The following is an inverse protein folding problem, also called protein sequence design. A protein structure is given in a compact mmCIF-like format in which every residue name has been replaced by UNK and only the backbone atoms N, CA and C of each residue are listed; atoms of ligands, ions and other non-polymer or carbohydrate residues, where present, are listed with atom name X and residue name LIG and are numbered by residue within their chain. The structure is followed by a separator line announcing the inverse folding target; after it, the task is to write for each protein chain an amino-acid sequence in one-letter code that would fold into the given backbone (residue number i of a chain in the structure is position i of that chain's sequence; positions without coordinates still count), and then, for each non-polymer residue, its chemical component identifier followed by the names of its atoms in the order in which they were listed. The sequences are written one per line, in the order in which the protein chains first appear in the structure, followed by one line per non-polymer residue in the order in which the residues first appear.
data_IF_690258249007
#
_entry.id   IF_690258249007
#
_cell.length_a   1.000
_cell.length_b   1.000
_cell.length_c   1.000
_cell.angle_alpha   90.00
_cell.angle_beta   90.00
_cell.angle_gamma   90.00
#
_symmetry.space_group_name_H-M   'P 1'
#
loop_
_entity.id
_entity.type
_entity.pdbx_description
1 polymer ?
#
# COMPACT_ATOMS: atom_id res chain seq x y z
N UNK A 1 -8.50 13.34 6.26
CA UNK A 1 -7.87 12.05 5.36
C UNK A 1 -7.84 11.10 6.76
N UNK A 2 -7.49 10.81 8.10
CA UNK A 2 -7.20 10.15 9.02
C UNK A 2 -8.75 10.33 9.96
N UNK A 3 -9.18 11.44 9.96
CA UNK A 3 -10.21 11.16 10.98
C UNK A 3 -11.36 10.05 10.92
N UNK A 4 -11.64 9.57 9.45
CA UNK A 4 -12.63 8.67 9.61
C UNK A 4 -12.00 7.09 9.29
N UNK A 5 -10.66 7.29 10.00
CA UNK A 5 -10.38 5.42 9.69
C UNK A 5 -10.56 5.24 11.23
N UNK A 6 -10.41 3.91 11.65
CA UNK A 6 -10.10 3.38 12.67
C UNK A 6 -9.14 3.29 13.46
N UNK A 7 -9.37 3.39 14.50
CA UNK A 7 -7.74 3.20 15.30
C UNK A 7 -6.57 2.66 14.95
N UNK A 8 -6.94 0.97 14.91
CA UNK A 8 -6.09 -0.07 14.42
C UNK A 8 -5.60 0.35 12.99
N UNK A 9 -6.84 1.01 12.14
CA UNK A 9 -6.07 0.59 10.82
C UNK A 9 -5.22 2.27 10.92
N UNK A 10 -5.37 3.22 11.59
CA UNK A 10 -4.97 4.31 11.92
C UNK A 10 -2.95 4.31 11.72
N UNK A 11 -3.18 3.04 13.42
CA UNK A 11 -2.49 2.47 13.42
C UNK A 11 -0.90 1.85 12.16
N UNK A 12 -1.63 1.38 12.26
CA UNK A 12 -1.14 0.04 10.60
C UNK A 12 -0.34 0.99 9.85
N UNK A 13 -1.23 2.20 9.16
CA UNK A 13 -1.25 3.14 8.29
C UNK A 13 0.12 4.05 8.93
N UNK A 14 0.11 4.71 9.76
CA UNK A 14 1.72 5.01 9.85
C UNK A 14 2.66 4.05 10.62
N UNK A 15 2.71 3.07 10.66
CA UNK A 15 3.49 2.29 10.43
C UNK A 15 4.17 2.07 9.26
N UNK A 16 3.17 1.98 8.33
CA UNK A 16 3.52 1.58 6.72
C UNK A 16 3.71 2.54 5.94
N UNK A 17 3.68 3.83 6.01
CA UNK A 17 4.60 4.85 5.98
C UNK A 17 6.16 5.18 6.90
N UNK A 18 6.07 4.96 7.80
CA UNK A 18 7.24 4.35 8.68
C UNK A 18 8.32 3.12 7.87
N UNK A 19 7.69 2.68 7.43
CA UNK A 19 8.74 1.27 7.28
C UNK A 19 8.74 1.42 5.29
N UNK A 20 7.87 2.45 4.89
CA UNK A 20 8.31 3.32 3.21
C UNK A 20 9.23 4.12 3.53
N UNK A 21 9.35 4.91 4.25
CA UNK A 21 10.52 5.94 4.48
C UNK A 21 11.53 5.27 4.58
N UNK A 22 12.41 4.35 6.00
CA UNK A 22 12.96 3.41 6.15
C UNK A 22 13.63 2.87 5.29
N UNK A 23 12.77 2.41 4.01
CA UNK A 23 12.80 1.25 3.14
C UNK A 23 13.67 2.06 1.79
N UNK A 24 13.11 3.46 1.79
CA UNK A 24 13.47 4.24 0.49
C UNK A 24 14.98 4.49 1.40
N UNK A 25 15.01 5.21 2.39
CA UNK A 25 16.69 5.71 2.81
C UNK A 25 17.57 4.67 2.71
N UNK A 26 17.15 3.31 2.94
CA UNK A 26 18.28 2.12 2.72
C UNK A 26 18.39 1.97 1.31
N UNK A 27 17.54 1.58 0.18
CA UNK A 27 17.42 2.16 -0.95
C UNK A 27 18.33 2.86 -1.46
N UNK A 28 18.12 4.52 -0.94
CA UNK A 28 19.26 5.08 -1.91
C UNK A 28 20.53 5.09 -1.13
N UNK A 29 20.85 4.41 0.02
CA UNK A 29 22.21 4.46 0.57
C UNK A 29 22.91 3.32 0.31
N UNK A 30 22.07 1.61 -0.32
CA UNK A 30 22.47 0.89 -1.13
C UNK A 30 22.32 1.39 -2.66
N UNK A 31 22.26 1.97 -3.36
CA UNK A 31 21.95 2.05 -4.66
C UNK A 31 21.21 1.46 -5.40
N UNK A 32 20.13 0.78 -4.15
CA UNK A 32 19.22 -0.52 -4.95
C UNK A 32 18.21 0.41 -5.14
N UNK A 33 17.70 0.06 -7.09
CA UNK A 33 16.61 0.67 -7.63
C UNK A 33 15.54 0.06 -7.41
N UNK A 34 15.32 -0.77 -6.72
CA UNK A 34 14.33 -1.88 -6.57
C UNK A 34 13.59 -1.20 -5.57
N UNK A 35 14.26 -0.62 -3.90
CA UNK A 35 14.00 -0.65 -3.10
C UNK A 35 13.44 1.43 -2.86
N UNK A 36 14.17 1.93 -3.61
CA UNK A 36 14.20 3.68 -3.84
C UNK A 36 12.89 4.06 -4.54
N UNK A 37 12.77 2.87 -5.79
CA UNK A 37 11.65 2.86 -6.96
C UNK A 37 10.45 2.50 -6.71
N UNK A 38 10.89 1.12 -7.20
CA UNK A 38 10.26 -0.10 -7.05
C UNK A 38 8.89 0.02 -6.15
N UNK A 39 9.87 -0.42 -5.07
CA UNK A 39 9.02 -0.54 -3.23
C UNK A 39 8.42 1.04 -3.32
N UNK A 40 8.90 2.21 -3.20
CA UNK A 40 8.18 3.15 -2.98
C UNK A 40 7.20 3.41 -3.64
N UNK A 41 7.02 2.97 -5.15
CA UNK A 41 5.59 3.55 -5.87
C UNK A 41 4.74 2.24 -5.41
N UNK A 42 4.79 0.96 -5.10
CA UNK A 42 4.09 -0.22 -4.66
C UNK A 42 3.76 0.64 -3.41
N UNK A 43 4.23 0.89 -2.33
CA UNK A 43 4.00 1.34 -0.98
C UNK A 43 3.29 2.68 -1.01
N UNK A 44 3.19 3.38 -2.06
CA UNK A 44 2.27 4.51 -2.22
C UNK A 44 0.73 4.03 -2.67
N UNK A 45 1.06 3.16 -3.96
CA UNK A 45 -0.29 2.45 -4.55
C UNK A 45 -1.17 2.00 -2.95
N UNK A 46 -0.51 1.11 -2.24
CA UNK A 46 -0.96 0.40 -1.07
C UNK A 46 -1.50 1.47 -0.22
N UNK A 47 -0.93 2.95 0.37
CA UNK A 47 -1.52 3.73 0.84
C UNK A 47 -2.52 4.04 0.03
N UNK A 48 -2.70 4.61 -1.41
CA UNK A 48 -3.73 5.08 -1.44
C UNK A 48 -5.23 3.84 -1.68
N UNK A 49 -4.70 2.58 -1.94
CA UNK A 49 -5.63 1.51 -1.71
C UNK A 49 -6.70 1.62 -0.50
N UNK A 50 -5.66 2.05 0.37
CA UNK A 50 -6.27 1.89 1.96
C UNK A 50 -7.34 3.00 1.93
N UNK A 51 -7.26 3.89 1.85
CA UNK A 51 -7.20 5.13 2.07
C UNK A 51 -9.00 5.24 0.89
N UNK A 52 -8.52 5.02 -0.17
CA UNK A 52 -10.20 4.55 -1.10
C UNK A 52 -11.05 3.60 -0.45
N UNK A 53 -10.06 2.66 0.43
CA UNK A 53 -11.27 1.16 0.88
C UNK A 53 -11.69 2.08 2.52
N UNK A 54 -10.96 2.35 2.72
CA UNK A 54 -12.04 3.12 3.99
C UNK A 54 -13.04 4.37 3.82
N UNK A 55 -12.65 5.00 2.80
CA UNK A 55 -13.56 5.67 2.80
C UNK A 55 -15.12 5.32 1.65
N UNK A 56 -14.86 4.01 1.05
CA UNK A 56 -15.54 3.09 0.29
C UNK A 56 -16.96 2.47 1.51
N UNK A 57 -15.88 1.96 1.90
CA UNK A 57 -16.28 1.14 3.70
C UNK A 57 -17.62 2.17 4.47
N UNK A 58 -17.11 3.53 4.18
CA UNK A 58 -17.95 4.17 5.31
C UNK A 58 -19.36 4.67 3.81
N UNK A 59 -18.71 4.72 3.44
CA UNK A 59 -19.53 5.00 1.94
C UNK A 59 -20.92 4.26 2.02
N UNK A 60 -20.63 2.86 1.91
CA UNK A 60 -21.81 2.04 1.65
C UNK A 60 -22.50 1.83 3.27
N UNK A 61 -21.88 2.03 4.27
CA UNK A 61 -22.56 2.18 5.41
C UNK A 61 -23.29 3.16 5.63
N UNK A 62 -23.24 4.15 5.46
CA UNK A 62 -24.11 5.31 5.47
C UNK A 62 -24.74 5.86 4.69
N UNK A 63 -24.50 5.72 3.16
CA UNK A 63 -25.53 5.54 2.01
C UNK A 63 -26.22 4.21 1.87
N UNK A 64 -27.09 3.51 1.85
CA UNK A 64 -27.67 2.71 2.07
C UNK A 64 -28.18 2.13 0.22
N UNK A 65 -27.88 3.54 -0.34
CA UNK A 65 -28.20 2.59 -1.97
C UNK A 65 -27.59 1.98 -2.84
N UNK A 66 -28.11 1.16 -2.94
CA UNK A 66 -27.48 -0.03 -3.90
C UNK A 66 -25.86 -0.30 -3.80
N UNK A 67 -25.66 -1.14 -2.18
CA UNK A 67 -24.63 -1.34 -1.62
C UNK A 67 -23.45 -1.95 -2.30
N UNK A 68 -24.14 -3.24 -3.43
CA UNK A 68 -23.49 -3.97 -4.23
C UNK A 68 -22.68 -3.70 -5.34
N UNK A 69 -22.96 -2.64 -5.94
CA UNK A 69 -23.06 -1.36 -7.13
C UNK A 69 -21.72 -0.87 -6.76
N UNK A 70 -21.99 -0.18 -5.57
CA UNK A 70 -20.99 0.81 -5.41
C UNK A 70 -19.49 0.13 -4.78
N UNK A 71 -19.85 -1.12 -4.38
CA UNK A 71 -18.71 -1.60 -4.00
C UNK A 71 -17.49 -2.31 -4.98
N UNK A 72 -18.36 -2.94 -5.90
CA UNK A 72 -17.63 -2.96 -7.10
C UNK A 72 -16.63 -1.91 -8.21
N UNK A 73 -17.80 -0.60 -7.90
CA UNK A 73 -17.25 0.63 -8.35
C UNK A 73 -15.96 0.92 -7.40
N UNK A 74 -16.10 0.72 -6.38
CA UNK A 74 -14.98 1.34 -5.51
C UNK A 74 -13.37 0.09 -5.86
N UNK A 75 -14.42 -0.76 -5.86
CA UNK A 75 -12.92 -2.07 -5.96
C UNK A 75 -12.07 -1.84 -7.78
N UNK A 76 -12.79 -2.18 -8.26
CA UNK A 76 -13.08 -1.45 -9.78
C UNK A 76 -11.69 -0.54 -10.00
N UNK A 77 -12.11 0.84 -9.54
CA UNK A 77 -11.57 1.88 -9.13
C UNK A 77 -9.72 1.89 -8.40
N UNK A 78 -9.88 0.85 -7.99
CA UNK A 78 -8.05 0.30 -7.02
C UNK A 78 -7.50 -0.46 -7.44
N UNK A 79 -8.42 -1.47 -8.43
CA UNK A 79 -7.94 -2.23 -9.36
C UNK A 79 -7.25 -1.11 -10.32
N UNK A 80 -7.64 -0.42 -11.30
CA UNK A 80 -6.86 0.30 -12.00
C UNK A 80 -6.06 1.30 -11.51
N UNK A 81 -5.62 1.80 -10.51
CA UNK A 81 -4.57 2.19 -9.95
C UNK A 81 -3.66 1.59 -9.87
N UNK A 82 -3.74 0.26 -9.22
CA UNK A 82 -2.35 -0.63 -9.31
C UNK A 82 -1.84 -1.20 -10.74
N UNK A 83 -3.23 -1.33 -11.70
CA UNK A 83 -2.93 -1.47 -13.14
C UNK A 83 -1.51 -0.34 -13.80
N UNK A 84 -2.64 0.72 -13.53
CA UNK A 84 -1.76 1.94 -14.11
C UNK A 84 -0.45 1.94 -13.21
N UNK A 85 -0.15 2.38 -12.27
CA UNK A 85 1.04 2.24 -11.59
C UNK A 85 1.87 0.94 -11.85
N UNK A 86 1.74 -0.16 -11.86
CA UNK A 86 2.58 -1.66 -12.47
C UNK A 86 3.15 -0.85 -13.76
N UNK A 87 1.67 -0.34 -14.75
CA UNK A 87 2.06 0.12 -16.22
C UNK A 87 3.27 1.07 -16.02
N UNK A 88 3.14 2.26 -15.31
CA UNK A 88 4.20 3.54 -15.41
C UNK A 88 5.23 2.84 -14.60
N UNK A 89 5.73 1.67 -13.47
CA UNK A 89 7.13 1.52 -13.14
C UNK A 89 7.54 0.62 -14.20
N UNK A 90 6.77 -0.23 -15.23
CA UNK A 90 7.30 -0.73 -16.54
C UNK A 90 8.11 -0.04 -17.25
N UNK A 91 7.09 1.01 -17.84
CA UNK A 91 7.60 2.31 -18.84
C UNK A 91 8.91 2.75 -18.35
N UNK A 92 8.82 3.41 -17.15
CA UNK A 92 10.02 4.42 -16.68
C UNK A 92 10.96 3.06 -16.29
N UNK A 93 11.15 2.14 -15.70
CA UNK A 93 12.52 1.15 -15.77
C UNK A 93 12.43 0.84 -17.13
N UNK A 94 12.21 0.80 -18.06
CA UNK A 94 12.58 0.34 -19.74
C UNK A 94 13.48 1.36 -20.08
N UNK A 95 13.40 2.37 -19.80
CA UNK A 95 13.64 3.85 -20.26
C UNK A 95 14.71 3.96 -19.08
N UNK A 96 14.68 3.99 -18.05
CA UNK A 96 16.00 4.25 -17.01
C UNK A 96 17.11 3.08 -16.22
N UNK A 97 16.19 1.87 -15.92
CA UNK A 97 17.12 0.86 -15.32
C UNK A 97 16.21 -0.38 -16.27
N UNK A 98 16.90 -0.37 -17.46
CA UNK A 98 16.35 -1.32 -18.40
C UNK A 98 17.01 -2.97 -17.86
N UNK A 99 17.78 -3.38 -16.45
CA UNK A 99 18.92 -4.69 -16.52
C UNK A 99 17.36 -4.81 -15.65
N UNK A 100 16.81 -3.87 -14.81
CA UNK A 100 15.91 -3.87 -13.04
C UNK A 100 14.36 -3.50 -13.63
N UNK A 101 13.80 -4.41 -14.81
CA UNK A 101 12.71 -3.70 -15.14
C UNK A 101 11.75 -5.00 -14.50
N UNK A 102 12.10 -6.31 -14.56
CA UNK A 102 11.89 -7.17 -13.96
C UNK A 102 11.48 -7.11 -12.27
N UNK A 103 12.74 -7.05 -11.38
CA UNK A 103 13.32 -7.03 -9.95
C UNK A 103 12.56 -5.79 -9.80
N UNK A 104 12.29 -4.30 -10.52
CA UNK A 104 11.38 -2.99 -9.82
C UNK A 104 9.71 -3.43 -10.11
N UNK A 105 9.52 -4.36 -11.16
CA UNK A 105 7.64 -4.23 -11.14
C UNK A 105 7.15 -5.72 -9.86
N UNK A 106 8.74 -6.58 -9.58
CA UNK A 106 8.53 -7.56 -8.32
C UNK A 106 8.31 -6.83 -7.23
N UNK A 107 9.62 -5.66 -7.31
CA UNK A 107 9.91 -4.76 -6.01
C UNK A 107 8.52 -3.82 -5.30
N UNK A 108 7.45 -3.16 -6.94
CA UNK A 108 6.24 -2.58 -7.02
C UNK A 108 4.88 -3.85 -5.98
N UNK A 109 5.06 -4.45 -6.92
CA UNK A 109 4.34 -5.78 -6.01
C UNK A 109 4.46 -6.00 -4.21
N UNK A 110 5.81 -5.91 -3.77
CA UNK A 110 6.04 -6.30 -2.51
C UNK A 110 5.69 -4.74 -2.37
N UNK A 111 6.30 -3.56 -2.50
CA UNK A 111 5.69 -2.39 -2.32
C UNK A 111 3.72 -2.19 -1.88
N UNK A 112 3.53 -3.09 -2.67
CA UNK A 112 1.79 -2.95 -2.70
C UNK A 112 1.13 -3.35 -1.65
N UNK A 113 2.46 -4.57 -1.06
CA UNK A 113 1.87 -5.10 0.45
C UNK A 113 1.88 -4.22 1.75
N UNK A 114 3.09 -3.45 1.70
CA UNK A 114 3.14 -2.63 2.83
C UNK A 114 2.38 -2.68 3.67
N UNK A 115 0.84 -1.97 3.82
CA UNK A 115 0.27 -2.02 4.73
C UNK A 115 -0.29 -3.35 5.29
N UNK A 116 -0.51 -3.77 4.35
CA UNK A 116 -0.78 -5.23 4.42
C UNK A 116 0.35 -6.51 6.15
N UNK A 117 1.44 -6.05 5.61
CA UNK A 117 2.56 -6.13 6.79
C UNK A 117 2.57 -5.14 8.04
N UNK A 118 2.50 -3.57 7.59
CA UNK A 118 2.66 -3.43 8.63
C UNK A 118 1.28 -3.85 9.74
N UNK A 119 -0.04 -4.00 8.69
CA UNK A 119 -0.99 -4.11 10.13
C UNK A 119 -0.50 -5.90 10.63
N UNK A 120 0.04 -6.92 9.76
CA UNK A 120 -0.21 -7.82 10.52
C UNK A 120 1.42 -7.71 11.64
N UNK A 121 2.68 -6.69 11.67
CA UNK A 121 3.16 -6.40 12.37
C UNK A 121 2.38 -5.67 14.00
N UNK A 122 1.43 -4.87 13.48
CA UNK A 122 0.55 -4.72 14.51
C UNK A 122 -0.01 -5.87 15.00
N UNK A 123 -1.04 -6.21 14.67
CA UNK A 123 -1.33 -7.36 15.11
C UNK A 123 -0.12 -8.43 15.82
N UNK A 124 0.79 -8.55 15.67
CA UNK A 124 1.19 -9.87 16.13
C UNK A 124 1.82 -9.10 17.39
N UNK A 125 2.13 -7.83 17.71
CA UNK A 125 3.11 -6.72 18.58
C UNK A 125 2.00 -7.13 19.62
N UNK A 126 0.62 -6.91 19.28
CA UNK A 126 -0.62 -6.89 20.41
C UNK A 126 -0.82 -8.25 20.82
N UNK A 127 -0.56 -9.22 19.90
CA UNK A 127 -0.96 -10.40 20.41
C UNK A 127 0.37 -11.10 21.61
N UNK A 128 1.77 -10.98 21.18
CA UNK A 128 2.81 -10.74 21.99
C UNK A 128 2.56 -10.10 23.53
N UNK A 129 2.09 -9.02 23.99
CA UNK A 129 2.08 -8.39 24.46
C UNK A 129 0.82 -8.77 25.35
N UNK A 130 -0.21 -8.78 25.06
CA UNK A 130 -1.61 -9.67 26.08
C UNK A 130 -1.54 -10.89 25.62
N UNK A 131 -0.31 -11.55 25.84
CA UNK A 131 -0.58 -12.90 26.10
C UNK A 131 0.71 -13.55 26.95
N UNK A 132 1.02 -12.16 27.77
CA UNK A 132 1.65 -11.96 28.60
C UNK A 132 1.14 -11.32 30.35
N UNK A 133 0.12 -11.45 30.13
CA UNK A 133 -1.16 -11.12 30.92
C UNK A 133 -1.32 -12.29 31.57
#
# INVERSE_FOLDING_TARGET
MLERMPKNIKKAYIVSIFIMIFLVIMGIFFNCVELYFGYLVGAIISLININLLVNGVHKILYFQNNPKFRGNFEYLKRMAIFCLGMFIVGKVSQKYFESHVLTNIAATGAGALNFKIAYLLCHFKEKLFFSKK
#
